data_IF_413072627055
#
_entry.id   IF_413072627055
#
_cell.length_a   1.000
_cell.length_b   1.000
_cell.length_c   1.000
_cell.angle_alpha   90.00
_cell.angle_beta   90.00
_cell.angle_gamma   90.00
#
_symmetry.space_group_name_H-M   'P 1'
#
loop_
_entity.id
_entity.type
_entity.pdbx_description
1 polymer ?
#
# COMPACT_ATOMS: atom_id res chain seq x y z
N UNK A 1 19.60 -6.38 15.70
CA UNK A 1 20.25 -5.77 14.26
C UNK A 1 18.84 -6.01 13.51
N UNK A 2 18.48 -4.50 13.25
CA UNK A 2 16.88 -4.43 12.59
C UNK A 2 17.05 -4.62 10.96
N UNK A 3 16.31 -5.87 10.32
CA UNK A 3 16.18 -5.86 9.56
C UNK A 3 15.75 -4.89 8.41
N UNK A 4 17.00 -4.55 7.59
CA UNK A 4 16.90 -3.35 6.46
C UNK A 4 15.75 -3.50 5.24
N UNK A 5 15.54 -2.88 4.70
CA UNK A 5 14.68 -2.82 3.69
C UNK A 5 15.17 -4.37 2.53
N UNK A 6 14.05 -5.19 2.32
CA UNK A 6 13.79 -6.70 1.54
C UNK A 6 14.96 -6.45 0.54
N UNK A 7 15.73 -6.86 0.18
CA UNK A 7 16.53 -7.31 -1.25
C UNK A 7 15.58 -7.49 -2.94
N UNK A 8 15.76 -6.21 -3.19
CA UNK A 8 15.12 -6.27 -4.66
C UNK A 8 13.72 -5.11 -4.30
N UNK A 9 13.81 -4.26 -2.51
CA UNK A 9 12.84 -3.41 -2.82
C UNK A 9 13.78 -2.58 -2.57
N UNK A 10 13.40 -0.90 -3.29
CA UNK A 10 14.45 0.11 -2.70
C UNK A 10 13.07 0.75 -1.46
N UNK A 11 12.12 0.75 -1.32
CA UNK A 11 10.94 1.57 -0.61
C UNK A 11 9.53 0.81 0.19
N UNK A 12 8.96 1.36 0.69
CA UNK A 12 7.46 0.68 1.28
C UNK A 12 6.96 1.64 1.64
N UNK A 13 5.83 0.97 0.28
CA UNK A 13 4.57 2.05 0.89
C UNK A 13 3.54 1.89 1.62
N UNK A 14 3.27 2.51 2.50
CA UNK A 14 2.14 1.45 3.24
C UNK A 14 1.22 2.85 3.06
N UNK A 15 -0.12 2.28 2.76
CA UNK A 15 -1.42 2.92 2.70
C UNK A 15 -2.85 2.33 3.55
N UNK A 16 -3.39 3.08 4.25
CA UNK A 16 -4.30 2.70 5.76
C UNK A 16 -5.59 2.93 5.15
N UNK A 17 -6.54 2.14 5.89
CA UNK A 17 -8.19 1.97 5.46
C UNK A 17 -8.72 3.26 6.47
N UNK A 18 -9.74 3.63 5.59
CA UNK A 18 -10.31 4.47 6.60
C UNK A 18 -10.38 4.43 7.62
N UNK A 19 -10.76 3.27 8.45
CA UNK A 19 -11.19 2.99 10.02
C UNK A 19 -9.68 2.22 10.09
N UNK A 20 -8.86 2.35 10.85
CA UNK A 20 -8.18 1.44 11.82
C UNK A 20 -8.36 0.85 13.14
N UNK A 21 -8.32 -0.36 13.31
CA UNK A 21 -9.05 -1.11 14.69
C UNK A 21 -7.54 -2.25 14.86
N UNK A 22 -8.15 -2.62 16.46
CA UNK A 22 -7.12 -3.69 16.62
C UNK A 22 -7.25 -5.15 15.63
N UNK A 23 -8.16 -4.93 15.02
CA UNK A 23 -8.42 -6.35 14.40
C UNK A 23 -8.09 -6.06 12.38
N UNK A 24 -7.60 -4.95 12.66
CA UNK A 24 -7.06 -4.38 11.00
C UNK A 24 -6.12 -5.38 10.26
N UNK A 25 -6.20 -6.24 9.14
CA UNK A 25 -5.53 -6.97 9.25
C UNK A 25 -4.11 -5.95 8.24
N UNK A 26 -2.82 -6.64 7.76
CA UNK A 26 -1.72 -6.19 7.06
C UNK A 26 -1.46 -7.23 6.00
N UNK A 27 -1.60 -6.34 5.22
CA UNK A 27 -1.09 -7.31 3.36
C UNK A 27 0.08 -7.00 2.80
N UNK A 28 0.50 -7.39 2.30
CA UNK A 28 1.54 -7.14 1.13
C UNK A 28 0.95 -7.32 -0.36
N UNK A 29 1.42 -6.41 -0.66
CA UNK A 29 0.22 -5.89 -2.24
C UNK A 29 0.98 -5.35 -3.18
N UNK A 30 1.07 -5.76 -4.75
CA UNK A 30 1.44 -5.27 -5.74
C UNK A 30 0.60 -3.44 -5.91
N UNK A 31 1.22 -2.67 -6.41
CA UNK A 31 0.89 -1.57 -6.77
C UNK A 31 -0.43 -1.71 -7.55
N UNK A 32 -1.31 -0.99 -7.80
CA UNK A 32 -2.52 -1.23 -8.63
C UNK A 32 -1.94 -0.43 -10.10
N UNK A 33 -1.83 -0.77 -10.92
CA UNK A 33 -1.23 -0.85 -12.34
C UNK A 33 -2.43 0.71 -12.73
N UNK A 34 -3.79 1.02 -12.56
CA UNK A 34 -4.69 2.28 -12.99
C UNK A 34 -5.42 2.67 -11.52
N UNK A 35 -5.47 3.70 -10.96
CA UNK A 35 -6.47 3.84 -10.00
C UNK A 35 -7.98 4.52 -10.55
N UNK A 36 -7.33 5.60 -11.64
CA UNK A 36 -7.92 6.24 -12.55
C UNK A 36 -8.31 6.64 -13.63
N UNK A 37 -9.35 6.27 -14.65
CA UNK A 37 -9.44 7.10 -16.21
C UNK A 37 -9.03 8.23 -16.53
N UNK A 38 -8.68 8.38 -16.83
CA UNK A 38 -8.29 9.67 -17.60
C UNK A 38 -9.90 10.75 -18.13
N UNK A 39 -10.22 11.47 -17.90
CA UNK A 39 -11.30 12.21 -18.48
C UNK A 39 -10.95 13.62 -18.33
N UNK A 40 -11.64 14.01 -19.79
CA UNK A 40 -11.24 15.77 -19.92
C UNK A 40 -13.04 16.20 -20.34
N UNK A 41 -13.04 17.34 -19.69
CA UNK A 41 -14.38 18.18 -19.83
C UNK A 41 -14.12 19.69 -20.81
N UNK A 42 -14.41 19.69 -21.70
CA UNK A 42 -14.15 20.93 -21.95
C UNK A 42 -15.37 22.05 -21.61
N UNK A 43 -14.95 23.08 -21.22
CA UNK A 43 -15.52 24.15 -20.92
C UNK A 43 -14.85 25.64 -21.62
N UNK A 44 -15.83 26.74 -21.40
CA UNK A 44 -16.19 27.83 -22.14
C UNK A 44 -15.59 29.16 -21.06
N UNK A 45 -14.75 29.52 -20.95
CA UNK A 45 -14.53 31.11 -20.31
C UNK A 45 -15.63 32.31 -20.45
N UNK A 46 -15.97 33.27 -19.72
CA UNK A 46 -17.10 34.19 -20.15
C UNK A 46 -16.64 34.73 -21.63
N UNK A 47 -15.09 34.91 -22.13
CA UNK A 47 -15.10 35.30 -23.63
C UNK A 47 -15.28 34.61 -24.64
N UNK A 48 -15.86 33.22 -24.12
CA UNK A 48 -16.17 31.90 -25.44
C UNK A 48 -14.73 31.65 -25.59
N UNK A 49 -13.51 31.61 -24.84
CA UNK A 49 -12.63 30.69 -24.79
C UNK A 49 -12.34 29.11 -24.58
N UNK A 50 -12.00 28.31 -24.87
CA UNK A 50 -12.25 26.78 -24.36
C UNK A 50 -10.78 26.70 -23.47
N UNK A 51 -11.83 26.15 -22.24
CA UNK A 51 -10.58 26.24 -21.25
C UNK A 51 -11.34 23.87 -20.86
N UNK A 52 -10.13 23.36 -20.30
CA UNK A 52 -10.27 21.70 -20.09
C UNK A 52 -9.83 21.12 -19.04
N UNK A 53 -10.87 21.37 -17.93
CA UNK A 53 -10.80 20.29 -16.74
C UNK A 53 -9.82 18.67 -16.87
N UNK A 54 -9.28 18.92 -16.58
CA UNK A 54 -8.77 16.86 -16.18
C UNK A 54 -8.89 16.39 -15.23
N UNK A 55 -9.89 15.43 -15.32
CA UNK A 55 -9.93 14.44 -13.57
C UNK A 55 -10.08 13.02 -14.13
N UNK A 56 -10.11 12.39 -13.31
CA UNK A 56 -10.15 10.95 -12.71
C UNK A 56 -11.39 10.28 -12.31
N UNK A 57 -12.06 9.46 -13.13
CA UNK A 57 -12.36 8.56 -12.24
C UNK A 57 -12.65 7.36 -11.98
N UNK A 58 -13.12 6.93 -10.78
CA UNK A 58 -12.31 5.83 -9.83
C UNK A 58 -12.90 4.49 -11.33
N UNK A 59 -11.89 3.80 -11.09
CA UNK A 59 -11.68 2.30 -11.65
C UNK A 59 -12.12 1.37 -10.90
N UNK A 60 -12.62 0.52 -10.72
CA UNK A 60 -12.72 -1.05 -10.20
C UNK A 60 -12.07 -1.45 -9.81
N UNK A 61 -11.10 -1.68 -8.52
CA UNK A 61 -9.97 -1.92 -8.15
C UNK A 61 -9.48 -3.40 -8.41
N UNK A 62 -8.40 -3.32 -8.90
CA UNK A 62 -8.10 -4.83 -9.59
C UNK A 62 -7.64 -6.15 -7.89
N UNK A 63 -8.16 -6.77 -7.98
CA UNK A 63 -8.64 -8.27 -6.42
C UNK A 63 -6.62 -7.87 -6.81
N UNK A 64 -6.20 -8.04 -5.34
CA UNK A 64 -5.03 -8.55 -4.64
C UNK A 64 -4.19 -7.15 -4.88
N UNK A 65 -4.61 -5.87 -6.13
CA UNK A 65 -3.72 -4.70 -5.67
C UNK A 65 -3.85 -3.93 -4.48
N UNK A 66 -3.17 -3.02 -4.06
CA UNK A 66 -2.94 -2.31 -2.82
C UNK A 66 -4.00 -1.23 -2.55
N UNK A 67 -4.52 -0.63 -4.06
CA UNK A 67 -6.31 -0.11 -4.20
C UNK A 67 -7.06 -1.07 -3.37
N UNK A 68 -7.16 -2.60 -3.78
CA UNK A 68 -8.31 -3.19 -3.19
C UNK A 68 -8.40 -3.68 -2.01
N UNK A 69 -6.77 -3.76 -1.71
CA UNK A 69 -6.71 -4.00 -0.18
C UNK A 69 -7.28 -3.09 1.02
N UNK A 70 -6.78 -1.97 0.68
CA UNK A 70 -7.52 -0.52 1.28
C UNK A 70 -9.18 -0.59 0.90
N UNK A 71 -9.25 -0.28 -0.39
CA UNK A 71 -10.78 0.70 -0.52
C UNK A 71 -11.87 -0.68 -0.83
N UNK A 72 -11.27 -2.16 -0.79
CA UNK A 72 -12.79 -2.82 -0.36
C UNK A 72 -12.24 -3.90 0.45
N UNK A 73 -10.69 -4.43 1.07
CA UNK A 73 -10.65 -5.66 2.50
C UNK A 73 -10.73 -4.84 3.37
N UNK A 74 -10.60 -3.38 3.18
CA UNK A 74 -10.16 -2.51 4.70
C UNK A 74 -9.01 -2.82 5.70
N UNK A 75 -8.17 -2.98 4.97
CA UNK A 75 -7.41 -3.60 5.31
C UNK A 75 -5.52 -2.63 5.08
N UNK A 76 -4.46 -2.71 6.16
CA UNK A 76 -3.37 -1.93 5.77
C UNK A 76 -2.61 -2.36 4.47
N UNK A 77 -2.22 -1.93 3.34
CA UNK A 77 -1.57 -2.66 2.06
C UNK A 77 -0.10 -2.29 2.26
N UNK A 78 0.80 -2.96 2.18
CA UNK A 78 2.26 -3.06 2.31
C UNK A 78 2.60 -3.23 0.71
N UNK A 79 3.35 -2.23 0.08
CA UNK A 79 3.68 -2.09 -1.14
C UNK A 79 5.14 -2.33 -1.52
N UNK A 80 5.97 -3.33 -1.82
CA UNK A 80 7.38 -3.24 -1.93
C UNK A 80 7.38 -2.33 -3.32
N UNK A 81 8.59 -1.51 -3.62
CA UNK A 81 8.62 -0.46 -4.44
C UNK A 81 10.50 -0.84 -5.11
N UNK A 82 10.68 -0.74 -6.02
CA UNK A 82 11.88 -0.94 -6.66
C UNK A 82 12.20 0.62 -7.47
N UNK A 83 13.15 0.95 -7.53
CA UNK A 83 13.35 2.22 -8.44
C UNK A 83 14.53 2.03 -9.86
N UNK A 84 14.59 0.56 -9.71
CA UNK A 84 14.90 -0.17 -10.97
C UNK A 84 14.25 -0.32 -12.10
N UNK A 85 14.32 0.56 -12.88
CA UNK A 85 13.40 0.51 -14.12
C UNK A 85 13.96 -0.10 -15.01
N UNK A 86 14.84 -1.04 -15.26
CA UNK A 86 15.11 -2.17 -16.11
C UNK A 86 13.99 -3.71 -15.93
N UNK A 87 14.15 -4.01 -17.15
CA UNK A 87 12.90 -5.30 -17.62
C UNK A 87 13.72 -5.92 -16.98
N UNK A 88 13.43 -6.49 -15.60
CA UNK A 88 14.23 -7.53 -14.63
C UNK A 88 12.83 -8.65 -14.61
N UNK A 89 13.54 -9.97 -13.73
CA UNK A 89 12.61 -10.80 -13.56
C UNK A 89 12.58 -10.63 -12.10
N UNK A 90 10.85 -11.07 -11.77
CA UNK A 90 10.29 -10.88 -10.59
C UNK A 90 11.62 -11.49 -9.75
N UNK A 91 11.25 -10.83 -8.39
CA UNK A 91 12.28 -11.20 -6.85
C UNK A 91 11.14 -11.47 -6.54
N UNK A 92 9.52 -10.91 -6.79
CA UNK A 92 8.56 -10.86 -5.85
C UNK A 92 8.12 -11.64 -4.81
N UNK A 93 7.88 -13.14 -4.93
CA UNK A 93 8.00 -14.16 -4.01
C UNK A 93 8.93 -13.61 -2.77
N UNK A 94 10.05 -13.86 -3.14
CA UNK A 94 11.20 -13.66 -2.05
C UNK A 94 10.90 -12.47 -1.30
N UNK A 95 11.03 -11.18 -1.60
CA UNK A 95 10.06 -10.05 -1.30
C UNK A 95 9.22 -9.66 -0.09
N UNK A 96 8.04 -10.73 -0.87
CA UNK A 96 6.80 -11.28 0.67
C UNK A 96 7.54 -12.17 1.18
N UNK A 97 8.22 -12.50 0.79
CA UNK A 97 8.34 -13.80 2.73
C UNK A 97 9.28 -13.37 3.52
N UNK A 98 10.22 -12.42 3.07
CA UNK A 98 11.17 -11.71 3.45
C UNK A 98 9.94 -10.42 4.44
N UNK A 99 9.12 -10.19 4.08
CA UNK A 99 8.13 -9.03 5.06
C UNK A 99 7.07 -9.99 5.71
N UNK A 100 6.53 -11.27 5.64
CA UNK A 100 5.88 -11.62 6.22
C UNK A 100 6.51 -11.50 7.87
N UNK A 101 7.42 -11.68 8.54
CA UNK A 101 7.81 -11.09 9.87
C UNK A 101 7.25 -9.83 10.22
N UNK A 102 7.47 -8.95 9.60
CA UNK A 102 6.95 -7.21 9.97
C UNK A 102 5.46 -7.49 9.80
N UNK A 103 4.50 -7.90 8.89
CA UNK A 103 3.97 -8.19 8.81
C UNK A 103 2.84 -8.74 10.40
N UNK A 104 3.41 -9.60 10.21
CA UNK A 104 2.77 -10.36 11.87
C UNK A 104 3.47 -9.07 13.25
N UNK A 105 4.44 -8.88 13.06
CA UNK A 105 4.90 -7.92 14.39
C UNK A 105 3.24 -6.45 13.91
N UNK A 106 3.42 -6.10 13.00
CA UNK A 106 2.45 -5.07 12.68
C UNK A 106 1.21 -5.22 13.06
N UNK A 107 0.70 -6.55 12.96
CA UNK A 107 -0.73 -7.41 13.54
C UNK A 107 -0.68 -7.27 14.63
N UNK A 108 0.31 -8.16 15.75
CA UNK A 108 0.45 -8.19 16.79
C UNK A 108 0.07 -6.97 17.82
N UNK A 109 0.98 -5.72 17.17
CA UNK A 109 0.82 -4.41 17.83
C UNK A 109 -0.20 -4.08 17.83
N UNK A 110 -1.28 -4.49 16.22
CA UNK A 110 -2.54 -3.72 16.33
C UNK A 110 -3.58 -3.89 17.28
N UNK A 111 -3.33 -5.62 17.72
CA UNK A 111 -3.99 -6.45 18.32
C UNK A 111 -3.59 -5.42 20.46
N UNK A 112 -2.60 -5.21 20.46
CA UNK A 112 -2.31 -4.77 21.41
C UNK A 112 -1.91 -5.85 22.53
N UNK A 113 -0.64 -6.23 22.04
CA UNK A 113 -0.23 -7.69 22.43
C UNK A 113 1.19 -6.81 23.27
N UNK A 114 1.01 -6.03 24.55
CA UNK A 114 1.88 -5.88 25.40
C UNK A 114 2.90 -7.08 25.64
N UNK A 115 4.40 -6.26 25.46
CA UNK A 115 5.40 -6.79 25.92
C UNK A 115 5.76 -7.25 27.06
N UNK A 116 4.76 -8.00 27.64
CA UNK A 116 5.53 -8.63 29.13
C UNK A 116 7.11 -8.87 29.01
N UNK A 117 7.42 -8.19 29.77
CA UNK A 117 8.78 -8.16 30.79
C UNK A 117 8.65 -7.95 31.72
N UNK A 118 8.07 -8.06 32.86
CA UNK A 118 8.21 -7.35 34.44
C UNK A 118 9.59 -8.05 34.82
N UNK A 119 10.31 -6.95 35.57
CA UNK A 119 11.27 -6.92 36.17
C UNK A 119 11.31 -8.46 37.38
N UNK A 120 11.86 -9.39 37.43
CA UNK A 120 12.81 -9.04 38.75
C UNK A 120 14.18 -10.32 38.40
N UNK A 121 14.93 -10.16 38.94
CA UNK A 121 15.46 -10.09 40.71
C UNK A 121 16.80 -9.23 40.42
N UNK A 122 16.94 -7.95 41.63
CA UNK A 122 16.86 -8.30 42.95
C UNK A 122 17.63 -9.53 43.40
#
# INVERSE_FOLDING_TARGET
MGNGIPSGADLLSMNFPRRVTRGTRVKIAPAARMKFLQKVSVLYDPRGKKYYWLYGTLVDPEPGSDVYVVHVEQAIAITPLSLNLNVTGKAWNRIAEELKPVVRMLEAELAGEEEQSSTSEA
#
